data_IF_325210679628
#
_entry.id   IF_325210679628
#
_cell.length_a   1.000
_cell.length_b   1.000
_cell.length_c   1.000
_cell.angle_alpha   90.00
_cell.angle_beta   90.00
_cell.angle_gamma   90.00
#
_symmetry.space_group_name_H-M   'P 1'
#
loop_
_entity.id
_entity.type
_entity.pdbx_description
1 polymer ?
#
# COMPACT_ATOMS: atom_id res chain seq x y z
N UNK A 1 -28.85 15.32 -7.10
CA UNK A 1 -28.02 15.93 -5.72
C UNK A 1 -27.16 15.01 -4.78
N UNK A 2 -25.87 14.41 -5.07
CA UNK A 2 -25.17 14.58 -4.39
C UNK A 2 -23.75 14.86 -4.65
N UNK A 3 -23.10 16.03 -3.78
CA UNK A 3 -21.97 16.56 -3.98
C UNK A 3 -21.25 15.71 -2.99
N UNK A 4 -20.56 14.64 -3.29
CA UNK A 4 -19.54 14.08 -2.37
C UNK A 4 -18.66 15.07 -2.09
N UNK A 5 -18.70 15.74 -0.90
CA UNK A 5 -17.32 16.24 -0.62
C UNK A 5 -16.22 16.04 -0.69
N UNK A 6 -15.45 16.61 -1.39
CA UNK A 6 -13.63 16.48 -1.10
C UNK A 6 -13.49 16.85 0.30
N UNK A 7 -14.22 17.45 0.71
CA UNK A 7 -14.00 17.83 2.38
C UNK A 7 -13.66 16.43 3.40
N UNK A 8 -14.34 15.71 3.26
CA UNK A 8 -14.39 14.61 4.26
C UNK A 8 -12.91 13.75 3.98
N UNK A 9 -12.29 13.62 3.05
CA UNK A 9 -10.65 13.35 2.75
C UNK A 9 -9.86 13.58 3.34
N UNK A 10 -10.14 15.24 3.76
CA UNK A 10 -8.87 16.15 4.23
C UNK A 10 -8.70 15.88 6.02
N UNK A 11 -9.78 15.16 6.55
CA UNK A 11 -10.38 14.98 7.62
C UNK A 11 -8.58 14.07 8.36
N UNK A 12 -9.31 13.10 7.98
CA UNK A 12 -7.65 12.06 8.52
C UNK A 12 -6.52 12.80 8.41
N UNK A 13 -5.77 13.31 7.11
CA UNK A 13 -4.52 13.84 6.50
C UNK A 13 -4.63 15.51 7.60
N UNK A 14 -5.69 15.75 7.75
CA UNK A 14 -5.65 17.59 8.86
C UNK A 14 -5.60 16.89 10.31
N UNK A 15 -5.65 16.01 10.68
CA UNK A 15 -5.90 15.62 11.83
C UNK A 15 -4.42 14.64 12.24
N UNK A 16 -3.62 13.99 11.16
CA UNK A 16 -2.54 13.84 11.33
C UNK A 16 -1.22 15.18 11.16
N UNK A 17 -1.56 15.90 10.28
CA UNK A 17 -0.39 16.63 10.33
C UNK A 17 -0.89 17.61 11.81
N UNK A 18 -2.02 17.76 11.96
CA UNK A 18 -2.01 18.44 13.82
C UNK A 18 -1.57 17.43 15.01
N UNK A 19 -1.83 16.20 14.81
CA UNK A 19 -0.95 14.75 15.39
C UNK A 19 1.09 15.75 15.95
N UNK A 20 1.25 15.88 14.49
CA UNK A 20 2.74 15.77 14.13
C UNK A 20 3.21 17.09 14.25
N UNK A 21 2.47 17.96 14.20
CA UNK A 21 2.49 19.88 14.78
C UNK A 21 2.32 19.59 16.46
N UNK A 22 1.55 19.53 17.24
CA UNK A 22 0.80 19.72 18.10
C UNK A 22 1.53 18.90 19.47
N UNK A 23 2.10 17.10 18.75
CA UNK A 23 2.42 16.41 19.52
C UNK A 23 1.19 15.77 20.54
N UNK A 24 -0.27 15.76 20.03
CA UNK A 24 -1.12 15.59 20.39
C UNK A 24 -1.15 13.89 20.13
N UNK A 25 -2.19 13.11 20.90
CA UNK A 25 -2.06 11.47 20.49
C UNK A 25 -3.55 11.76 19.54
N UNK A 26 -3.83 10.96 18.46
CA UNK A 26 -4.87 10.97 17.77
C UNK A 26 -4.81 9.17 17.21
N UNK A 27 -5.90 8.55 17.32
CA UNK A 27 -5.76 7.36 16.85
C UNK A 27 -6.81 7.75 15.25
N UNK A 28 -6.74 6.31 14.88
CA UNK A 28 -6.45 6.26 13.31
C UNK A 28 -7.38 4.93 13.55
N UNK A 29 -7.84 4.38 12.16
CA UNK A 29 -8.27 2.73 12.00
C UNK A 29 -6.93 2.19 10.83
N UNK A 30 -7.13 1.07 10.12
CA UNK A 30 -5.40 0.91 9.53
C UNK A 30 -5.93 1.26 8.10
N UNK A 31 -7.23 1.29 7.92
CA UNK A 31 -7.15 2.22 6.11
C UNK A 31 -7.01 3.48 6.06
N UNK A 32 -7.52 4.38 7.41
CA UNK A 32 -6.87 5.81 7.63
C UNK A 32 -5.91 6.05 7.49
N UNK A 33 -4.57 4.80 7.85
CA UNK A 33 -3.50 5.16 8.50
C UNK A 33 -2.64 5.03 6.50
N UNK A 34 -3.69 3.27 5.95
CA UNK A 34 -3.10 3.35 5.10
C UNK A 34 -3.08 4.63 3.98
N UNK A 35 -4.47 5.01 3.60
CA UNK A 35 -4.98 6.32 3.02
C UNK A 35 -4.11 7.80 3.40
N UNK A 36 -3.14 7.75 4.22
CA UNK A 36 -2.09 8.55 4.67
C UNK A 36 -0.55 7.94 4.33
N UNK A 37 -0.40 6.95 4.35
CA UNK A 37 0.66 6.63 3.73
C UNK A 37 0.70 6.80 2.35
N UNK A 38 -0.01 6.27 1.60
CA UNK A 38 0.03 6.33 -0.27
C UNK A 38 -0.18 7.96 -0.70
N UNK A 39 -1.05 8.88 -0.11
CA UNK A 39 -1.41 9.82 -0.13
C UNK A 39 0.20 10.64 0.21
N UNK A 40 0.96 10.82 1.30
CA UNK A 40 2.54 10.94 1.22
C UNK A 40 3.55 10.51 0.25
N UNK A 41 3.58 8.95 -0.07
CA UNK A 41 3.99 8.32 -0.86
C UNK A 41 4.19 9.46 -2.38
N UNK A 42 2.76 9.41 -2.87
CA UNK A 42 2.30 9.97 -3.84
C UNK A 42 3.09 11.23 -3.85
N UNK A 43 2.81 12.19 -3.18
CA UNK A 43 3.83 13.71 -2.86
C UNK A 43 4.52 13.61 -2.79
N UNK A 44 5.64 12.51 -2.81
CA UNK A 44 7.07 12.46 -2.08
C UNK A 44 7.06 12.56 -1.51
N UNK A 45 6.25 12.82 -0.23
CA UNK A 45 6.75 12.63 1.30
C UNK A 45 7.25 12.14 2.19
N UNK A 46 7.95 10.78 1.27
CA UNK A 46 8.43 9.57 2.19
C UNK A 46 8.93 9.51 3.55
N UNK A 47 9.26 10.61 3.84
CA UNK A 47 9.71 10.68 5.65
C UNK A 47 8.31 10.45 6.32
N UNK A 48 7.51 11.44 5.65
CA UNK A 48 5.88 11.41 6.56
C UNK A 48 5.38 9.74 6.49
N UNK A 49 5.18 9.38 5.09
CA UNK A 49 4.74 8.12 4.70
C UNK A 49 5.23 7.34 6.23
N UNK A 50 6.77 7.08 6.21
CA UNK A 50 7.58 6.29 6.89
C UNK A 50 6.80 6.51 8.26
N UNK A 51 6.63 7.62 8.81
CA UNK A 51 6.11 7.71 9.95
C UNK A 51 4.72 7.38 10.35
N UNK A 52 4.17 7.68 9.19
CA UNK A 52 2.35 7.07 9.32
C UNK A 52 2.45 5.43 9.38
N UNK A 53 3.67 4.95 8.74
CA UNK A 53 3.56 3.37 8.45
C UNK A 53 3.87 3.17 9.80
N UNK A 54 5.35 2.99 10.82
CA UNK A 54 5.47 3.18 11.90
C UNK A 54 4.48 3.31 12.90
N UNK A 55 3.69 4.52 12.65
CA UNK A 55 2.67 4.36 14.11
C UNK A 55 1.46 3.30 13.78
N UNK A 56 0.98 3.57 12.10
CA UNK A 56 0.33 2.92 11.79
C UNK A 56 0.08 1.14 12.74
N UNK A 57 1.52 0.82 11.95
CA UNK A 57 1.84 -0.79 12.60
C UNK A 57 2.58 -1.12 13.47
N UNK A 58 2.27 0.29 14.78
CA UNK A 58 2.16 0.49 15.99
C UNK A 58 1.02 -0.10 16.86
N UNK A 59 -0.41 0.64 15.99
CA UNK A 59 -1.32 0.16 16.83
C UNK A 59 -1.87 -1.17 16.35
N UNK A 60 -1.66 -1.22 14.88
CA UNK A 60 -2.64 -2.29 14.29
C UNK A 60 -1.46 -3.60 13.36
N UNK A 61 -0.76 -4.12 14.55
CA UNK A 61 0.33 -4.69 13.78
C UNK A 61 -0.48 -6.25 13.02
N UNK A 62 -1.21 -6.51 13.19
CA UNK A 62 -1.71 -7.57 12.62
C UNK A 62 -2.47 -6.69 10.99
N UNK A 63 -2.75 -5.77 10.73
CA UNK A 63 -3.45 -5.38 9.67
C UNK A 63 -2.83 -5.63 8.18
N UNK A 64 -3.80 -6.03 7.37
CA UNK A 64 -3.07 -6.53 6.07
C UNK A 64 -3.01 -5.75 4.96
N UNK A 65 -3.79 -4.32 5.43
CA UNK A 65 -3.73 -3.31 4.55
C UNK A 65 -2.26 -2.45 4.82
N UNK A 66 -1.96 -2.46 6.26
CA UNK A 66 -0.87 -2.04 6.63
C UNK A 66 0.46 -2.52 6.39
N UNK A 67 0.37 -3.92 6.06
CA UNK A 67 1.43 -4.48 5.28
C UNK A 67 1.94 -4.07 4.55
N UNK A 68 0.60 -4.21 3.69
CA UNK A 68 0.37 -4.31 2.06
C UNK A 68 1.40 -2.77 1.60
N UNK A 69 0.90 -1.70 2.61
CA UNK A 69 1.42 -0.42 2.25
C UNK A 69 2.78 -0.43 2.94
N UNK A 70 3.41 -1.28 3.60
CA UNK A 70 4.82 -1.33 4.00
C UNK A 70 5.74 -2.32 2.70
N UNK A 71 5.00 -3.16 1.87
CA UNK A 71 5.31 -3.53 1.07
C UNK A 71 5.90 -2.34 -0.04
N UNK A 72 5.13 -1.81 -0.65
CA UNK A 72 4.93 -0.64 -0.97
C UNK A 72 6.07 0.45 -1.00
N UNK A 73 6.12 0.83 0.43
CA UNK A 73 7.45 1.14 1.08
C UNK A 73 8.65 1.11 0.66
N UNK A 74 9.14 -0.34 0.58
CA UNK A 74 9.84 -1.48 0.23
C UNK A 74 10.61 -1.33 -0.95
N UNK A 75 9.60 -1.76 -1.65
CA UNK A 75 9.49 -1.47 -3.27
C UNK A 75 10.05 -0.23 -4.01
N UNK A 76 9.17 1.13 -3.07
CA UNK A 76 9.89 2.26 -3.29
C UNK A 76 11.12 2.42 -3.00
N UNK A 77 11.55 2.19 -1.66
CA UNK A 77 13.27 1.93 -1.46
C UNK A 77 14.04 0.83 -2.26
N UNK A 78 13.21 0.24 -2.86
CA UNK A 78 14.53 -1.02 -3.83
C UNK A 78 14.62 -1.93 -2.52
N UNK A 79 13.98 -1.95 -1.63
CA UNK A 79 14.41 -3.08 -0.29
C UNK A 79 13.80 -4.24 -0.92
N UNK A 80 14.26 -5.04 -2.18
CA UNK A 80 13.61 -6.02 -2.65
C UNK A 80 13.45 -7.35 -2.12
N UNK A 81 14.33 -7.47 -1.15
CA UNK A 81 14.67 -8.73 -0.43
C UNK A 81 13.81 -9.04 0.86
N UNK A 82 13.88 -7.67 1.40
CA UNK A 82 12.55 -7.46 2.52
C UNK A 82 10.57 -7.37 2.03
N UNK A 83 10.52 -6.63 0.62
CA UNK A 83 9.42 -6.55 0.25
C UNK A 83 9.29 -8.32 0.06
N UNK A 84 10.13 -9.18 -0.58
CA UNK A 84 9.85 -10.79 -0.82
C UNK A 84 9.44 -11.55 0.10
N UNK A 85 9.98 -11.36 0.98
CA UNK A 85 10.32 -11.99 2.84
C UNK A 85 8.55 -11.35 3.43
N UNK A 86 8.10 -10.22 3.20
CA UNK A 86 6.77 -9.93 3.65
C UNK A 86 5.79 -10.08 2.79
N UNK A 87 5.64 -10.00 1.36
CA UNK A 87 5.20 -10.94 0.62
C UNK A 87 4.83 -12.10 0.37
N UNK A 88 6.21 -12.95 0.83
CA UNK A 88 5.78 -14.40 0.87
C UNK A 88 4.59 -14.77 2.24
N UNK A 89 4.97 -14.23 3.49
CA UNK A 89 4.81 -14.03 4.65
C UNK A 89 2.84 -14.10 4.33
N UNK A 90 2.44 -12.78 3.37
CA UNK A 90 1.09 -12.16 3.16
C UNK A 90 0.38 -13.42 2.31
N UNK A 91 1.17 -13.99 1.17
CA UNK A 91 0.50 -15.08 -0.05
C UNK A 91 0.20 -16.46 1.25
N UNK A 92 1.38 -16.57 2.20
CA UNK A 92 -0.11 -17.74 2.64
C UNK A 92 -1.35 -17.18 3.75
N UNK A 93 -1.35 -16.13 4.21
CA UNK A 93 -1.97 -15.74 5.14
C UNK A 93 -3.52 -15.45 4.33
N UNK A 94 -3.38 -14.36 2.71
CA UNK A 94 -4.08 -13.69 2.06
C UNK A 94 -4.06 -14.45 0.37
N UNK A 95 -4.15 -15.58 -0.05
CA UNK A 95 -3.58 -16.26 -0.99
C UNK A 95 -4.82 -15.41 -2.31
N UNK A 96 -5.42 -15.13 -2.11
CA UNK A 96 -6.71 -14.58 -2.62
C UNK A 96 -7.20 -13.19 -2.82
N UNK A 97 -5.85 -12.24 -2.21
CA UNK A 97 -5.65 -10.70 -2.44
C UNK A 97 -4.87 -10.90 -3.26
N UNK A 98 -5.26 -9.51 -4.31
CA UNK A 98 -4.98 -9.10 -5.76
C UNK A 98 -3.50 -9.01 -5.60
N UNK A 99 -4.10 -7.52 -5.02
CA UNK A 99 -2.38 -6.56 -4.05
C UNK A 99 -1.34 -7.46 -3.98
N UNK A 100 -1.46 -8.49 -2.82
CA UNK A 100 -0.51 -9.56 -3.22
C UNK A 100 0.16 -9.19 -3.97
N UNK A 101 -0.52 -9.78 -5.12
CA UNK A 101 -0.03 -10.33 -6.27
C UNK A 101 0.54 -9.31 -7.50
N UNK A 102 -0.69 -8.06 -7.12
CA UNK A 102 0.13 -6.66 -7.79
C UNK A 102 1.61 -6.50 -7.74
N UNK A 103 1.94 -6.60 -6.04
CA UNK A 103 3.14 -5.78 -5.40
C UNK A 103 4.33 -7.19 -6.03
N UNK A 104 3.58 -8.33 -5.67
CA UNK A 104 4.81 -9.35 -6.43
C UNK A 104 5.13 -8.87 -7.90
N UNK A 105 4.18 -8.73 -8.41
CA UNK A 105 4.83 -8.63 -10.04
C UNK A 105 5.70 -7.57 -10.23
N UNK A 106 5.38 -6.10 -9.55
CA UNK A 106 5.86 -5.10 -9.11
C UNK A 106 8.08 -5.65 -8.90
N UNK A 107 7.44 -6.05 -7.66
CA UNK A 107 8.67 -6.73 -7.23
C UNK A 107 9.84 -7.44 -8.64
N UNK A 108 9.07 -8.12 -8.79
CA UNK A 108 9.95 -9.18 -10.29
C UNK A 108 9.96 -8.20 -11.28
N UNK A 109 9.32 -7.42 -11.90
CA UNK A 109 9.46 -6.34 -12.91
C UNK A 109 10.79 -5.54 -12.38
N UNK A 110 10.95 -5.12 -10.68
CA UNK A 110 12.23 -4.72 -10.83
C UNK A 110 13.08 -5.51 -10.38
N UNK A 111 13.34 -6.71 -10.53
CA UNK A 111 14.16 -7.55 -10.72
C UNK A 111 14.59 -8.33 -12.05
N UNK A 112 14.04 -7.63 -13.17
CA UNK A 112 13.87 -8.01 -14.56
C UNK A 112 13.45 -9.45 -14.85
N UNK A 113 12.65 -9.82 -13.98
CA UNK A 113 11.86 -10.63 -13.74
C UNK A 113 11.06 -10.83 -14.86
N UNK A 114 10.20 -10.69 -16.13
CA UNK A 114 9.66 -9.79 -16.85
C UNK A 114 8.24 -10.70 -16.86
N UNK A 115 8.89 -12.00 -17.28
CA UNK A 115 7.45 -13.33 -17.49
C UNK A 115 6.87 -13.62 -16.09
N UNK A 116 7.99 -13.80 -15.31
CA UNK A 116 7.46 -14.10 -13.86
C UNK A 116 6.35 -12.95 -13.32
N UNK A 117 6.64 -11.87 -13.15
CA UNK A 117 5.62 -10.49 -13.28
C UNK A 117 4.73 -10.63 -13.82
N UNK A 118 4.69 -10.98 -15.34
CA UNK A 118 3.35 -11.20 -16.45
C UNK A 118 2.38 -12.46 -15.88
N UNK A 119 3.16 -13.50 -15.46
CA UNK A 119 2.54 -14.62 -14.27
C UNK A 119 2.01 -14.00 -13.15
N UNK A 120 2.26 -13.61 -12.51
CA UNK A 120 1.65 -13.04 -11.07
C UNK A 120 0.57 -11.85 -11.67
N UNK A 121 0.70 -11.11 -12.36
CA UNK A 121 -0.82 -9.98 -12.70
C UNK A 121 -1.54 -10.84 -13.16
N UNK A 122 -1.15 -12.26 -14.08
CA UNK A 122 -2.38 -12.84 -14.54
C UNK A 122 -3.04 -13.29 -13.15
N UNK A 123 -2.24 -13.74 -12.30
CA UNK A 123 -2.88 -14.60 -10.65
C UNK A 123 -3.47 -13.56 -10.45
N UNK A 124 -3.41 -11.78 -10.00
CA UNK A 124 -4.45 -10.98 -9.49
C UNK A 124 -5.64 -10.97 -10.65
N UNK A 125 -5.33 -10.89 -11.36
CA UNK A 125 -6.24 -11.10 -12.54
C UNK A 125 -7.34 -11.75 -12.13
N UNK A 126 -7.07 -13.21 -11.18
CA UNK A 126 -8.17 -13.97 -10.80
C UNK A 126 -9.03 -13.39 -9.67
N UNK A 127 -8.42 -12.78 -9.33
CA UNK A 127 -8.58 -12.16 -8.07
C UNK A 127 -9.75 -10.51 -7.46
N UNK A 128 -8.89 -9.67 -8.45
CA UNK A 128 -9.64 -8.41 -8.76
C UNK A 128 -10.88 -8.68 -9.16
N UNK A 129 -11.61 -7.32 -8.75
CA UNK A 129 -12.48 -6.90 -9.07
C UNK A 129 -12.62 -5.43 -9.92
N UNK A 130 -11.55 -5.18 -10.29
CA UNK A 130 -10.72 -4.21 -11.26
C UNK A 130 -10.07 -4.57 -12.46
N UNK A 131 -10.45 -5.28 -13.52
CA UNK A 131 -9.14 -5.77 -14.13
C UNK A 131 -8.66 -4.43 -15.12
N UNK A 132 -9.14 -3.67 -15.21
CA UNK A 132 -8.74 -2.45 -16.22
C UNK A 132 -7.07 -2.07 -15.94
N UNK A 133 -6.95 -1.82 -14.56
CA UNK A 133 -5.66 -0.99 -14.22
C UNK A 133 -4.59 -2.39 -14.08
N UNK A 134 -5.07 -3.43 -14.07
CA UNK A 134 -4.02 -4.68 -13.87
C UNK A 134 -3.82 -5.29 -15.83
N UNK A 135 -5.14 -4.77 -16.28
CA UNK A 135 -4.67 -5.17 -17.69
C UNK A 135 -3.36 -4.18 -18.71
N UNK A 136 -3.98 -2.78 -18.16
CA UNK A 136 -3.49 -1.94 -18.32
C UNK A 136 -1.30 -1.74 -18.09
N UNK A 137 -1.29 -2.56 -17.16
CA UNK A 137 0.24 -3.28 -16.59
C UNK A 137 0.79 -4.01 -16.84
N UNK A 138 -0.14 -5.14 -17.99
CA UNK A 138 0.18 -6.02 -18.93
C UNK A 138 0.97 -5.71 -19.86
N UNK A 139 -0.02 -4.55 -20.46
CA UNK A 139 0.34 -4.19 -21.92
C UNK A 139 1.35 -3.40 -22.11
N UNK A 140 2.07 -2.64 -20.99
CA UNK A 140 3.26 -1.58 -21.19
C UNK A 140 4.45 -2.43 -20.97
#
# INVERSE_FOLDING_TARGET
MHLFSDSDNDLPFSKFESMLKTNSVYFFDSEEFEEIILHYMNIGKMSLAKKALELGLKQHPASVSLKLAHIEVLLYEDKLDKADILLKELEKIEPLNDQVYLHKATLLSKREMHKEAIEALNVALLYTEDEVDIRSLIGM
#
